data_IF_324272718475
#
_entry.id   IF_324272718475
#
_cell.length_a   1.000
_cell.length_b   1.000
_cell.length_c   1.000
_cell.angle_alpha   90.00
_cell.angle_beta   90.00
_cell.angle_gamma   90.00
#
_symmetry.space_group_name_H-M   'P 1'
#
loop_
_entity.id
_entity.type
_entity.pdbx_description
1 polymer ?
#
# COMPACT_ATOMS: atom_id res chain seq x y z
N UNK A 1 -4.22 -20.03 7.42
CA UNK A 1 -4.38 -18.90 8.13
C UNK A 1 -5.52 -18.46 8.21
N UNK A 2 -5.85 -18.13 9.29
CA UNK A 2 -7.70 -17.29 9.26
C UNK A 2 -7.87 -16.59 8.35
N UNK A 3 -9.11 -16.42 7.42
CA UNK A 3 -9.02 -14.78 6.52
C UNK A 3 -9.10 -13.69 7.53
N UNK A 4 -9.57 -13.70 8.66
CA UNK A 4 -9.50 -12.26 9.35
C UNK A 4 -7.89 -11.88 9.60
N UNK A 5 -6.81 -12.55 9.35
CA UNK A 5 -5.92 -12.34 8.95
C UNK A 5 -4.94 -12.30 7.67
N UNK A 6 -5.76 -12.33 6.85
CA UNK A 6 -5.50 -12.55 5.85
C UNK A 6 -6.02 -10.14 4.88
N UNK A 7 -5.14 -9.88 4.49
CA UNK A 7 -5.34 -8.87 3.31
C UNK A 7 -5.16 -9.14 2.17
N UNK A 8 -6.17 -8.97 0.96
CA UNK A 8 -6.14 -9.30 0.24
C UNK A 8 -5.94 -8.09 -0.73
N UNK A 9 -4.89 -7.45 -0.90
CA UNK A 9 -4.73 -6.73 -2.09
C UNK A 9 -4.13 -6.65 -3.46
N UNK A 10 -4.11 -6.20 -4.24
CA UNK A 10 -3.85 -6.13 -6.30
C UNK A 10 -4.87 -5.53 -6.96
N UNK A 11 -4.27 -5.01 -8.06
CA UNK A 11 -5.50 -4.39 -9.36
C UNK A 11 -6.07 -5.36 -9.92
N UNK A 12 -6.01 -6.80 -9.75
CA UNK A 12 -6.86 -7.86 -10.51
C UNK A 12 -7.13 -8.91 -9.50
N UNK A 13 -8.47 -8.98 -9.16
CA UNK A 13 -8.81 -10.53 -7.89
C UNK A 13 -9.95 -11.01 -8.48
N UNK A 14 -9.92 -12.84 -9.32
CA UNK A 14 -10.59 -12.95 -9.99
C UNK A 14 -12.24 -13.39 -9.21
N UNK A 15 -13.01 -13.25 -9.24
CA UNK A 15 -14.65 -13.24 -8.54
C UNK A 15 -14.49 -14.66 -7.63
N UNK A 16 -14.11 -15.35 -7.90
CA UNK A 16 -14.09 -16.77 -7.11
C UNK A 16 -13.18 -16.61 -5.83
N UNK A 17 -12.26 -15.88 -5.54
CA UNK A 17 -11.23 -15.12 -5.28
C UNK A 17 -11.96 -14.08 -4.29
N UNK A 18 -12.14 -13.46 -4.56
CA UNK A 18 -13.21 -11.81 -4.07
C UNK A 18 -14.46 -12.97 -3.08
N UNK A 19 -14.93 -13.65 -3.46
CA UNK A 19 -16.43 -14.03 -2.97
C UNK A 19 -15.51 -14.90 -1.61
N UNK A 20 -14.56 -15.75 -1.95
CA UNK A 20 -14.36 -16.57 -0.98
C UNK A 20 -13.53 -15.85 0.41
N UNK A 21 -12.67 -15.02 -0.12
CA UNK A 21 -11.94 -13.68 0.68
C UNK A 21 -13.42 -13.14 1.34
N UNK A 22 -14.36 -12.80 0.99
CA UNK A 22 -15.23 -12.21 1.58
C UNK A 22 -16.10 -13.28 2.40
N UNK A 23 -16.44 -14.40 2.22
CA UNK A 23 -16.59 -15.71 2.59
C UNK A 23 -16.03 -15.97 4.27
N UNK A 24 -14.22 -15.64 3.89
CA UNK A 24 -13.28 -15.86 5.14
C UNK A 24 -13.23 -14.83 5.83
N UNK A 25 -13.48 -13.88 5.90
CA UNK A 25 -13.56 -12.50 6.61
C UNK A 25 -12.28 -11.58 6.71
N UNK A 26 -11.34 -12.16 5.02
CA UNK A 26 -10.52 -11.01 4.92
C UNK A 26 -10.71 -9.83 4.45
N UNK A 27 -9.33 -8.95 4.63
CA UNK A 27 -9.46 -7.33 4.62
C UNK A 27 -9.45 -7.25 2.72
N UNK A 28 -9.75 -6.57 2.24
CA UNK A 28 -10.06 -6.58 0.97
C UNK A 28 -9.79 -5.23 0.21
N UNK A 29 -8.84 -4.76 -0.16
CA UNK A 29 -8.47 -3.51 -0.84
C UNK A 29 -9.02 -3.32 -2.33
N UNK A 30 -10.24 -3.02 -2.63
CA UNK A 30 -10.49 -2.21 -3.68
C UNK A 30 -9.61 -1.17 -4.46
N UNK A 31 -9.58 -1.54 -5.86
CA UNK A 31 -8.11 -0.74 -6.99
C UNK A 31 -8.65 -0.36 -7.87
N UNK A 32 -10.39 -0.41 -8.41
CA UNK A 32 -10.45 0.29 -9.09
C UNK A 32 -12.62 0.22 -8.95
N UNK A 33 -13.27 0.93 -9.74
CA UNK A 33 -14.27 0.86 -9.60
C UNK A 33 -15.25 -0.30 -10.27
N UNK A 34 -14.39 -1.44 -11.01
CA UNK A 34 -15.39 -2.66 -11.75
C UNK A 34 -15.02 -3.12 -10.49
N UNK A 35 -13.84 -3.23 -9.72
CA UNK A 35 -14.19 -4.44 -8.52
C UNK A 35 -14.73 -3.85 -7.64
N UNK A 36 -15.32 -2.57 -7.31
CA UNK A 36 -15.80 -2.10 -6.06
C UNK A 36 -17.69 -2.73 -6.68
N UNK A 37 -18.12 -2.98 -7.94
CA UNK A 37 -19.22 -3.26 -8.38
C UNK A 37 -19.10 -4.63 -8.09
N UNK A 38 -18.36 -5.06 -8.14
CA UNK A 38 -17.82 -7.11 -8.35
C UNK A 38 -18.58 -7.04 -6.67
N UNK A 39 -17.54 -6.65 -6.10
CA UNK A 39 -17.66 -6.84 -4.58
C UNK A 39 -19.05 -6.46 -3.90
N UNK A 40 -19.88 -5.26 -4.38
CA UNK A 40 -20.81 -5.06 -3.75
C UNK A 40 -21.99 -6.26 -4.34
N UNK A 41 -22.00 -6.23 -5.50
CA UNK A 41 -22.98 -7.66 -6.18
C UNK A 41 -23.04 -9.12 -5.31
N UNK A 42 -21.57 -9.07 -5.16
CA UNK A 42 -21.06 -10.45 -4.14
C UNK A 42 -21.61 -10.31 -2.82
N UNK A 43 -21.63 -9.14 -1.95
CA UNK A 43 -21.93 -8.46 -0.60
C UNK A 43 -23.95 -9.08 -0.76
N UNK A 44 -23.95 -8.56 -1.97
CA UNK A 44 -25.71 -8.54 -1.84
C UNK A 44 -26.15 -9.85 -2.08
N UNK A 45 -25.18 -10.63 -2.91
CA UNK A 45 -25.77 -12.10 -2.86
C UNK A 45 -25.40 -12.95 -1.75
N UNK A 46 -24.60 -12.30 -0.67
CA UNK A 46 -24.21 -12.82 0.57
C UNK A 46 -25.43 -12.61 1.92
N UNK A 47 -26.34 -11.53 1.09
CA UNK A 47 -27.33 -11.00 1.92
C UNK A 47 -26.80 -9.87 3.46
N UNK A 48 -25.20 -9.78 3.44
CA UNK A 48 -24.82 -9.18 4.27
C UNK A 48 -24.19 -8.25 4.09
N UNK A 49 -23.81 -6.90 4.42
CA UNK A 49 -22.63 -5.74 4.75
C UNK A 49 -21.29 -6.31 4.63
N UNK A 50 -20.14 -5.99 3.73
CA UNK A 50 -18.84 -6.29 4.40
C UNK A 50 -18.16 -5.12 4.05
N UNK A 51 -16.75 -5.86 5.26
CA UNK A 51 -15.92 -4.82 5.21
C UNK A 51 -14.41 -4.78 3.89
N UNK A 52 -14.25 -3.21 3.72
CA UNK A 52 -13.73 -2.77 2.42
C UNK A 52 -12.95 -1.91 2.87
N UNK A 53 -11.14 -1.87 2.29
CA UNK A 53 -10.32 -1.07 2.17
C UNK A 53 -10.90 -0.31 0.88
N UNK A 54 -9.63 0.77 1.00
CA UNK A 54 -10.12 1.81 -0.36
C UNK A 54 -8.44 1.87 -0.73
N UNK A 55 -7.34 1.46 -2.06
CA UNK A 55 -6.24 1.71 -2.37
C UNK A 55 -6.61 3.14 -2.74
N UNK A 56 -5.46 3.96 -2.67
CA UNK A 56 -5.47 5.00 -3.42
C UNK A 56 -4.08 5.49 -4.05
N UNK A 57 -3.75 6.44 -4.42
CA UNK A 57 -2.54 6.93 -5.04
C UNK A 57 -2.69 8.24 -4.90
N UNK A 58 -1.24 9.02 -5.01
CA UNK A 58 -0.97 10.77 -4.85
C UNK A 58 0.16 10.56 -4.80
N UNK A 59 0.67 11.69 -5.09
CA UNK A 59 1.70 12.32 -5.31
C UNK A 59 2.24 12.90 -3.78
N UNK A 60 3.38 12.23 -3.59
CA UNK A 60 4.27 12.62 -2.12
C UNK A 60 5.20 13.79 -2.39
N UNK A 61 5.48 13.99 -3.33
CA UNK A 61 6.39 14.78 -3.65
C UNK A 61 7.62 14.42 -3.41
N UNK A 62 8.15 13.77 -2.84
CA UNK A 62 9.56 13.31 -2.79
C UNK A 62 9.97 11.41 -3.35
N UNK A 63 8.83 10.95 -4.22
CA UNK A 63 9.17 10.12 -5.37
C UNK A 63 8.52 9.97 -6.59
N UNK A 64 8.92 9.23 -7.38
CA UNK A 64 7.88 9.18 -8.64
C UNK A 64 6.60 8.70 -8.29
N UNK A 65 5.42 9.44 -8.69
CA UNK A 65 4.24 8.73 -8.45
C UNK A 65 4.06 7.56 -8.83
N UNK A 66 3.33 6.48 -7.52
CA UNK A 66 2.84 5.32 -7.86
C UNK A 66 1.50 5.41 -8.33
N UNK A 67 1.37 5.89 -9.61
CA UNK A 67 0.01 6.30 -9.83
C UNK A 67 -1.25 5.45 -10.87
N UNK A 68 -0.42 3.99 -10.94
CA UNK A 68 -1.14 3.04 -11.99
C UNK A 68 -1.89 2.03 -11.05
N UNK A 69 -1.97 2.44 -9.75
CA UNK A 69 -2.96 1.57 -9.43
C UNK A 69 -3.88 1.99 -8.05
N UNK A 70 -4.98 1.95 -8.07
CA UNK A 70 -5.73 2.52 -6.63
C UNK A 70 -6.42 3.65 -7.36
N UNK A 71 -7.41 4.50 -6.34
CA UNK A 71 -7.61 5.40 -6.79
C UNK A 71 -6.91 7.13 -6.40
N UNK A 72 -7.04 8.01 -7.39
CA UNK A 72 -6.47 8.95 -7.56
C UNK A 72 -6.52 10.19 -6.25
N UNK A 73 -6.18 10.47 -5.33
CA UNK A 73 -6.56 11.21 -4.51
C UNK A 73 -6.65 12.75 -5.06
N UNK A 74 -5.63 13.41 -5.85
CA UNK A 74 -5.57 14.71 -6.39
C UNK A 74 -6.85 14.84 -7.45
N UNK A 75 -7.30 14.37 -8.17
CA UNK A 75 -8.29 14.15 -9.24
C UNK A 75 -10.15 14.09 -8.51
N UNK A 76 -9.78 13.26 -7.14
CA UNK A 76 -11.01 13.06 -6.46
C UNK A 76 -11.36 11.82 -6.30
N UNK A 77 -10.87 11.12 -7.19
CA UNK A 77 -11.74 9.63 -7.66
C UNK A 77 -11.18 8.57 -6.70
N UNK A 78 -10.27 9.23 -5.46
CA UNK A 78 -10.60 8.45 -4.13
C UNK A 78 -11.98 8.69 -3.49
N UNK A 79 -11.84 10.25 -3.36
CA UNK A 79 -13.45 10.60 -2.44
C UNK A 79 -14.55 10.17 -2.90
N UNK A 80 -14.92 10.27 -4.24
CA UNK A 80 -16.27 9.70 -4.96
C UNK A 80 -16.18 8.05 -5.11
N UNK A 81 -14.98 7.11 -4.92
CA UNK A 81 -15.35 5.55 -4.51
C UNK A 81 -15.44 5.83 -2.73
N UNK A 82 -15.15 6.36 -1.94
CA UNK A 82 -15.53 6.42 -0.76
C UNK A 82 -16.73 7.08 -0.30
N UNK A 83 -17.11 8.05 -1.33
CA UNK A 83 -18.56 8.45 -1.16
C UNK A 83 -19.97 7.12 -1.68
N UNK A 84 -19.10 6.56 -3.07
CA UNK A 84 -19.83 5.14 -2.97
C UNK A 84 -19.73 4.47 -2.25
N UNK A 85 -18.79 3.93 -1.82
CA UNK A 85 -19.32 3.01 -1.13
C UNK A 85 -19.87 3.47 0.27
N UNK A 86 -19.59 4.71 1.16
CA UNK A 86 -20.63 5.28 2.05
C UNK A 86 -22.07 5.33 1.51
N UNK A 87 -22.65 5.53 0.67
CA UNK A 87 -23.88 5.33 -0.03
C UNK A 87 -24.38 3.80 -0.40
N UNK A 88 -23.55 2.50 -0.12
CA UNK A 88 -23.82 1.18 -0.25
C UNK A 88 -24.48 0.69 1.19
N UNK A 89 -25.28 0.19 0.74
CA UNK A 89 -26.37 -0.94 2.42
C UNK A 89 -25.40 -2.01 2.33
N UNK A 90 -24.49 -2.37 1.31
CA UNK A 90 -23.71 -3.69 1.21
C UNK A 90 -21.70 -3.48 1.63
N UNK A 91 -21.89 -2.42 1.30
CA UNK A 91 -20.37 -2.30 2.16
C UNK A 91 -20.09 -0.99 2.97
N UNK A 92 -18.79 -1.34 3.64
CA UNK A 92 -18.35 -0.49 4.89
C UNK A 92 -17.06 -0.30 4.36
N UNK A 93 -16.89 0.76 4.69
CA UNK A 93 -15.16 1.57 4.16
C UNK A 93 -14.68 1.64 5.98
N UNK A 94 -13.56 0.23 5.42
CA UNK A 94 -12.96 0.27 7.10
C UNK A 94 -11.51 0.76 7.09
N UNK A 95 -10.96 0.82 6.03
CA UNK A 95 -9.88 0.94 5.40
C UNK A 95 -8.80 1.95 4.76
N UNK A 96 -7.75 2.00 4.84
CA UNK A 96 -6.94 2.42 3.54
C UNK A 96 -5.91 2.30 3.55
N UNK A 97 -5.55 2.24 1.91
CA UNK A 97 -3.98 1.32 1.33
C UNK A 97 -3.66 2.50 0.49
N UNK A 98 -2.08 2.80 0.37
CA UNK A 98 -1.34 3.26 -0.54
C UNK A 98 -0.06 2.62 -0.25
N UNK A 99 0.37 2.30 -1.62
CA UNK A 99 1.82 1.88 -1.82
C UNK A 99 2.30 2.62 -2.98
N UNK A 100 3.44 3.59 -2.09
CA UNK A 100 4.26 4.55 -3.23
C UNK A 100 5.39 4.26 -3.84
N UNK A 101 5.66 2.95 -4.20
CA UNK A 101 6.51 2.20 -4.84
C UNK A 101 7.46 1.49 -4.00
N UNK A 102 8.70 1.15 -4.68
CA UNK A 102 9.70 0.39 -4.02
C UNK A 102 11.08 0.61 -4.09
N UNK A 103 11.71 0.27 -3.50
CA UNK A 103 13.12 0.79 -2.72
C UNK A 103 13.09 2.17 -2.88
N UNK A 104 12.24 2.60 -1.59
CA UNK A 104 12.22 4.01 -1.31
C UNK A 104 13.25 4.52 -0.09
N UNK A 105 14.19 5.39 -0.55
CA UNK A 105 15.65 5.64 0.45
C UNK A 105 14.96 7.33 1.04
N UNK A 106 14.03 8.07 0.80
CA UNK A 106 13.61 9.50 1.18
C UNK A 106 12.50 8.68 2.65
N UNK A 107 12.71 8.99 3.73
CA UNK A 107 11.85 8.67 4.45
C UNK A 107 10.36 9.39 4.82
N UNK A 108 11.24 10.95 3.80
CA UNK A 108 10.21 12.25 4.05
C UNK A 108 9.03 11.65 3.05
N UNK A 109 8.97 11.13 2.09
CA UNK A 109 8.01 10.42 1.07
C UNK A 109 6.87 9.52 2.00
N UNK A 110 7.56 8.21 2.87
CA UNK A 110 6.47 7.68 4.33
C UNK A 110 5.80 8.86 4.80
N UNK A 111 6.45 9.92 5.78
CA UNK A 111 5.98 11.09 6.39
C UNK A 111 4.67 11.36 5.58
N UNK A 112 4.95 12.11 4.48
CA UNK A 112 4.19 12.83 3.49
C UNK A 112 2.67 11.77 3.17
N UNK A 113 3.15 10.44 2.94
CA UNK A 113 1.84 9.43 2.56
C UNK A 113 0.93 9.50 4.11
N UNK A 114 1.92 9.41 5.13
CA UNK A 114 1.27 9.41 5.99
C UNK A 114 0.08 10.43 6.59
N UNK A 115 0.53 11.67 6.30
CA UNK A 115 -0.07 13.00 6.44
C UNK A 115 -1.54 12.44 5.53
N UNK A 116 -1.35 12.39 4.17
CA UNK A 116 -2.13 12.61 3.21
C UNK A 116 -3.02 11.32 3.77
N UNK A 117 -2.81 10.55 3.97
CA UNK A 117 -3.68 8.98 4.30
C UNK A 117 -4.46 9.44 5.93
N UNK A 118 -4.18 10.17 6.65
CA UNK A 118 -4.70 10.62 8.03
C UNK A 118 -5.67 12.29 7.35
N UNK A 119 -5.52 12.84 6.69
CA UNK A 119 -6.28 13.92 5.93
C UNK A 119 -7.72 13.02 5.10
N UNK A 120 -7.08 12.59 4.50
CA UNK A 120 -8.41 11.92 3.78
C UNK A 120 -9.23 10.89 4.42
N UNK A 121 -8.64 10.03 5.06
CA UNK A 121 -9.27 9.92 6.34
C UNK A 121 -10.40 10.38 6.93
N UNK A 122 -9.90 11.83 7.65
CA UNK A 122 -10.88 12.18 8.09
C UNK A 122 -12.01 13.01 7.49
N UNK A 123 -11.20 13.19 6.17
CA UNK A 123 -12.61 13.70 5.09
C UNK A 123 -13.42 12.54 4.86
N UNK A 124 -13.00 11.85 4.53
CA UNK A 124 -13.53 10.73 4.05
C UNK A 124 -15.12 10.40 5.53
N UNK A 125 -14.40 10.00 6.62
CA UNK A 125 -14.97 9.80 7.70
C UNK A 125 -16.35 10.82 7.88
N UNK A 126 -16.12 12.04 7.67
CA UNK A 126 -17.19 13.11 7.83
C UNK A 126 -18.03 13.15 6.92
N UNK A 127 -17.52 12.74 5.49
CA UNK A 127 -18.66 12.84 4.20
C UNK A 127 -19.36 11.43 4.44
N UNK A 128 -18.71 10.71 5.00
CA UNK A 128 -19.56 9.49 4.50
C UNK A 128 -20.23 8.92 5.63
N UNK A 129 -19.69 9.29 7.06
CA UNK A 129 -20.67 8.74 8.42
C UNK A 129 -19.58 7.32 8.55
N UNK A 130 -18.68 6.69 7.40
CA UNK A 130 -17.40 5.39 7.77
C UNK A 130 -16.61 6.06 9.27
N UNK A 131 -16.17 4.61 9.65
CA UNK A 131 -15.14 4.77 10.26
C UNK A 131 -13.79 3.69 9.55
N UNK A 132 -12.89 4.49 10.12
CA UNK A 132 -11.64 3.72 9.15
C UNK A 132 -11.06 3.28 10.20
N UNK A 133 -10.83 1.99 10.62
CA UNK A 133 -10.04 1.00 11.85
C UNK A 133 -8.74 0.92 11.05
N UNK A 134 -7.94 1.07 10.05
CA UNK A 134 -6.75 0.64 9.65
C UNK A 134 -6.10 2.02 8.32
N UNK A 135 -4.97 1.68 8.72
CA UNK A 135 -3.89 2.71 7.50
C UNK A 135 -3.21 1.95 6.97
N UNK A 136 -3.39 1.42 5.72
CA UNK A 136 -1.83 0.37 5.58
C UNK A 136 -0.97 1.20 4.40
N UNK A 137 0.05 1.40 4.98
CA UNK A 137 0.99 2.25 4.30
C UNK A 137 1.89 1.29 2.84
N UNK A 138 1.12 0.11 2.68
CA UNK A 138 2.17 -0.82 2.09
C UNK A 138 3.51 -1.14 2.21
N UNK A 139 4.45 -1.29 1.38
CA UNK A 139 5.58 -1.95 1.71
C UNK A 139 6.81 -0.45 0.71
N UNK A 140 7.62 -1.55 -0.12
CA UNK A 140 8.37 -0.32 -0.84
C UNK A 140 9.77 -0.09 0.05
N UNK A 141 9.59 -0.65 1.69
CA UNK A 141 11.13 -0.14 2.06
C UNK A 141 12.34 -0.64 1.81
N UNK A 142 13.54 0.18 2.02
CA UNK A 142 14.85 -0.51 1.26
C UNK A 142 15.44 -1.56 1.84
N UNK A 143 16.24 -2.48 1.28
CA UNK A 143 16.90 -3.28 1.95
C UNK A 143 18.45 -3.07 1.85
N UNK A 144 19.39 -3.95 2.84
CA UNK A 144 21.05 -3.56 2.48
C UNK A 144 21.52 -4.12 1.48
N UNK A 145 20.60 -4.50 0.28
CA UNK A 145 21.15 -4.83 -0.83
C UNK A 145 21.37 -3.95 -1.93
N UNK A 146 22.32 -4.05 -2.63
CA UNK A 146 23.03 -2.73 -3.94
C UNK A 146 22.10 -2.65 -4.96
N UNK A 147 21.12 -2.10 -5.22
CA UNK A 147 20.57 -1.23 -6.89
C UNK A 147 21.65 -0.87 -7.47
N UNK A 148 21.54 -1.17 -9.00
CA UNK A 148 21.77 -0.86 -10.16
C UNK A 148 21.81 0.83 -9.72
N UNK A 149 23.55 1.47 -9.58
CA UNK A 149 23.32 2.89 -10.29
C UNK A 149 23.81 3.32 -8.60
N UNK A 150 23.57 2.90 -7.63
CA UNK A 150 23.76 2.99 -6.06
C UNK A 150 25.64 2.88 -6.11
N UNK A 151 26.66 3.89 -5.64
CA UNK A 151 27.79 3.55 -5.69
C UNK A 151 28.37 3.39 -4.43
N UNK A 152 27.47 4.31 -3.54
CA UNK A 152 27.88 3.95 -1.86
C UNK A 152 27.38 2.27 -1.23
N UNK A 153 28.20 2.18 -0.30
CA UNK A 153 28.09 0.88 1.00
C UNK A 153 26.78 1.22 1.41
N UNK A 154 25.26 0.24 1.73
CA UNK A 154 24.07 0.35 1.47
C UNK A 154 23.69 0.92 3.30
N UNK A 155 25.12 0.69 4.25
CA UNK A 155 24.61 1.26 5.51
C UNK A 155 24.62 2.98 5.56
N UNK A 156 25.81 3.30 4.05
CA UNK A 156 25.06 5.09 4.05
C UNK A 156 24.06 5.49 3.42
N UNK A 157 23.72 4.56 2.53
CA UNK A 157 22.54 5.16 1.61
C UNK A 157 20.98 4.66 2.12
N UNK A 158 21.07 3.36 3.10
CA UNK A 158 19.51 2.95 3.36
C UNK A 158 19.37 3.42 4.20
N UNK A 159 18.05 3.92 4.47
CA UNK A 159 17.54 4.32 6.47
C UNK A 159 17.45 2.94 6.67
N UNK A 160 17.72 3.08 8.29
CA UNK A 160 17.68 2.54 9.05
C UNK A 160 15.61 1.97 9.54
N UNK A 161 15.27 0.80 9.88
CA UNK A 161 14.12 0.45 10.07
C UNK A 161 13.17 1.93 11.14
N UNK A 162 14.35 2.04 12.35
CA UNK A 162 13.99 2.92 13.02
C UNK A 162 13.76 4.53 12.28
N UNK A 163 14.40 5.02 11.59
CA UNK A 163 14.13 5.86 10.74
C UNK A 163 13.04 6.31 9.88
N UNK A 164 12.59 4.76 9.35
CA UNK A 164 11.18 4.73 9.11
C UNK A 164 10.14 5.07 9.61
N UNK A 165 10.57 4.26 10.71
CA UNK A 165 9.26 4.17 12.02
C UNK A 165 9.08 5.76 12.62
N UNK A 166 9.97 6.41 13.01
CA UNK A 166 10.28 7.97 13.27
C UNK A 166 9.59 8.47 12.77
N UNK A 167 10.14 8.25 11.37
CA UNK A 167 9.36 9.87 10.02
C UNK A 167 7.51 9.36 9.82
N UNK A 168 7.16 8.05 9.80
CA UNK A 168 6.24 7.50 10.02
C UNK A 168 5.10 8.04 11.34
N UNK A 169 5.66 7.39 11.94
CA UNK A 169 4.81 7.51 13.49
C UNK A 169 4.74 9.30 14.01
N UNK A 170 5.55 9.47 13.89
CA UNK A 170 5.66 11.43 14.06
C UNK A 170 4.77 12.21 12.81
N UNK A 171 4.40 11.29 11.68
CA UNK A 171 3.58 12.34 10.78
C UNK A 171 1.96 11.73 10.91
N UNK A 172 2.24 10.65 11.78
CA UNK A 172 0.27 10.04 11.73
C UNK A 172 0.42 10.09 13.40
N UNK A 173 1.08 10.71 14.11
CA UNK A 173 1.15 11.04 15.56
C UNK A 173 0.20 12.69 15.57
N UNK A 174 0.57 13.27 14.78
CA UNK A 174 0.45 14.71 14.69
C UNK A 174 -0.53 14.85 13.76
N UNK A 175 -1.02 14.35 12.67
CA UNK A 175 -1.69 14.26 12.52
C UNK A 175 -3.53 13.72 12.53
N UNK A 176 -3.37 13.04 13.56
CA UNK A 176 -3.95 11.90 14.39
C UNK A 176 -4.28 12.95 15.77
N UNK A 177 -3.78 13.73 16.31
CA UNK A 177 -3.85 14.13 17.59
C UNK A 177 -5.28 15.07 17.79
N UNK A 178 -5.99 15.57 17.34
CA UNK A 178 -6.82 16.23 17.13
C UNK A 178 -7.99 14.82 17.60
N UNK A 179 -7.95 13.18 16.86
CA UNK A 179 -9.08 12.43 16.69
C UNK A 179 -8.96 12.03 18.85
N UNK A 180 -7.66 12.10 19.13
CA UNK A 180 -7.55 11.91 20.94
C UNK A 180 -8.46 12.49 21.39
N UNK A 181 -8.31 13.92 21.48
CA UNK A 181 -8.85 14.92 22.27
C UNK A 181 -10.17 14.79 21.74
N UNK A 182 -10.91 14.01 20.65
CA UNK A 182 -12.38 13.81 20.23
C UNK A 182 -13.13 12.46 20.89
N UNK A 183 -12.02 12.14 21.52
CA UNK A 183 -12.26 10.69 21.89
C UNK A 183 -12.64 9.28 20.28
N UNK A 184 -11.90 9.66 19.62
CA UNK A 184 -12.35 8.97 18.36
C UNK A 184 -10.79 7.77 18.40
N UNK A 185 -10.91 6.89 18.50
CA UNK A 185 -9.91 5.81 18.11
C UNK A 185 -9.19 6.47 17.09
N UNK A 186 -8.12 6.15 17.48
CA UNK A 186 -6.38 5.92 16.64
C UNK A 186 -6.38 4.83 15.66
N UNK A 187 -6.36 4.92 13.99
CA UNK A 187 -6.50 3.90 13.54
C UNK A 187 -4.99 3.06 13.62
N UNK A 188 -5.00 1.73 13.06
CA UNK A 188 -4.24 0.69 13.54
C UNK A 188 -3.19 1.14 12.46
N UNK A 189 -1.82 0.94 12.43
CA UNK A 189 -1.26 0.89 11.33
C UNK A 189 -0.89 -0.35 10.82
N UNK A 190 -0.73 -0.70 9.50
CA UNK A 190 -0.67 -2.10 8.73
C UNK A 190 0.77 -1.54 7.53
N UNK A 191 1.50 -2.46 7.90
CA UNK A 191 3.03 -1.96 7.07
C UNK A 191 3.19 -3.82 6.32
N UNK A 192 3.16 -3.87 5.00
CA UNK A 192 3.72 -4.58 3.94
C UNK A 192 5.17 -4.95 3.28
N UNK A 193 5.96 -4.91 4.60
CA UNK A 193 7.55 -4.82 4.48
C UNK A 193 7.87 -5.74 4.24
N UNK A 194 7.44 -6.81 3.00
CA UNK A 194 8.06 -8.00 2.43
C UNK A 194 9.37 -8.10 2.09
N UNK A 195 10.22 -7.36 1.43
CA UNK A 195 11.32 -7.47 0.75
C UNK A 195 12.79 -6.65 1.64
N UNK A 196 11.95 -5.73 2.39
CA UNK A 196 12.77 -5.81 3.66
C UNK A 196 13.34 -6.59 4.97
N UNK A 197 12.21 -7.34 5.00
CA UNK A 197 12.65 -8.53 6.01
C UNK A 197 13.25 -9.74 5.08
N UNK A 198 13.08 -10.17 4.13
CA UNK A 198 13.32 -11.52 3.43
C UNK A 198 14.48 -11.20 2.54
N UNK A 199 15.30 -10.00 1.94
CA UNK A 199 15.95 -9.89 1.18
C UNK A 199 17.31 -10.43 1.07
N UNK A 200 17.56 -11.04 1.87
CA UNK A 200 18.88 -11.63 2.34
C UNK A 200 18.73 -13.05 2.58
N UNK A 201 17.36 -13.56 3.03
CA UNK A 201 17.44 -15.31 3.09
C UNK A 201 17.40 -15.94 1.71
N UNK A 202 17.69 -15.56 0.34
CA UNK A 202 17.62 -16.21 -0.50
C UNK A 202 18.56 -15.92 -1.44
N UNK A 203 19.95 -16.37 -2.15
CA UNK A 203 20.57 -16.24 -3.21
C UNK A 203 20.55 -16.83 -4.60
N UNK A 204 20.50 -16.07 -5.93
CA UNK A 204 20.64 -16.71 -6.90
C UNK A 204 21.93 -17.26 -7.39
N UNK A 205 22.23 -18.33 -7.53
CA UNK A 205 23.49 -18.75 -7.76
C UNK A 205 23.44 -18.99 -9.16
N UNK A 206 24.30 -18.74 -10.30
CA UNK A 206 24.44 -18.42 -11.56
C UNK A 206 25.74 -19.05 -12.27
N UNK A 207 25.96 -19.33 -13.38
CA UNK A 207 27.04 -19.79 -13.69
C UNK A 207 27.30 -18.32 -15.16
N UNK A 208 28.30 -17.91 -15.41
CA UNK A 208 28.67 -16.88 -16.55
C UNK A 208 29.20 -18.10 -18.41
N UNK A 209 27.97 -18.61 -18.61
CA UNK A 209 28.21 -18.95 -20.21
C UNK A 209 28.61 -18.56 -20.90
N UNK A 210 28.82 -16.73 -21.00
CA UNK A 210 29.57 -16.37 -22.03
C UNK A 210 29.47 -14.84 -21.94
N UNK A 211 30.37 -14.43 -22.83
CA UNK A 211 30.82 -12.43 -22.75
C UNK A 211 30.60 -12.20 -24.05
N UNK A 212 30.28 -10.85 -24.20
CA UNK A 212 30.36 -9.58 -25.04
C UNK A 212 30.67 -8.59 -24.58
N UNK A 213 30.85 -7.40 -25.78
CA UNK A 213 30.58 -6.36 -25.34
C UNK A 213 29.73 -5.65 -26.39
N UNK A 214 29.38 -4.68 -25.60
CA UNK A 214 28.50 -3.84 -25.90
C UNK A 214 28.17 -2.82 -26.55
N UNK A 215 27.68 -1.92 -27.45
CA UNK A 215 28.07 -1.09 -28.65
C UNK A 215 28.68 0.20 -27.58
N UNK A 216 28.44 0.63 -26.29
CA UNK A 216 29.12 1.97 -25.60
C UNK A 216 30.43 1.33 -24.94
N UNK A 217 31.19 0.36 -25.15
CA UNK A 217 32.22 -0.59 -24.70
C UNK A 217 32.02 -1.19 -23.76
N UNK A 218 30.76 -1.39 -22.88
CA UNK A 218 30.84 -2.18 -21.63
C UNK A 218 31.10 -3.28 -21.71
N UNK A 219 31.45 -4.42 -20.93
CA UNK A 219 31.09 -5.48 -20.96
C UNK A 219 29.96 -6.54 -20.23
N UNK A 220 29.19 -7.26 -21.11
CA UNK A 220 28.29 -7.74 -20.30
C UNK A 220 28.88 -9.62 -20.41
N UNK A 221 28.35 -9.97 -19.27
CA UNK A 221 28.03 -11.39 -18.85
C UNK A 221 26.60 -11.87 -19.30
N UNK A 222 26.56 -13.21 -19.72
CA UNK A 222 25.69 -14.48 -20.03
C UNK A 222 25.13 -15.10 -19.08
N UNK A 223 24.26 -15.15 -18.70
CA UNK A 223 24.37 -16.35 -17.41
C UNK A 223 23.45 -17.59 -17.63
N UNK A 224 23.34 -18.62 -16.91
CA UNK A 224 22.54 -19.75 -17.68
C UNK A 224 20.95 -19.68 -16.57
N UNK A 225 20.77 -18.23 -16.05
CA UNK A 225 19.73 -18.64 -15.50
C UNK A 225 18.59 -17.66 -16.08
#
# INVERSE_FOLDING_TARGET
>A
VPGSRIIFNGPWKPAAALEQALLEGAALHLDHLDELFAVEQIAQRLGRQVPVGLRMNFDTGHTEPWSRFGFNYESGAAMDAARRIGASQWLQLTGLHSHIGTFILDVRAYAQQARIMAEFMEAAERETGCRIEYLDIGGGFASRNSLQGLYLPPDQTVPSFEQYAEAIVTALTEATRGRAALGKPVPALVLEAGRALVDDAEVLVTRVVGGKRLPDGRRAAILDA
#
